data_IF_521289725000
#
_entry.id   IF_521289725000
#
_cell.length_a   1.000
_cell.length_b   1.000
_cell.length_c   1.000
_cell.angle_alpha   90.00
_cell.angle_beta   90.00
_cell.angle_gamma   90.00
#
_symmetry.space_group_name_H-M   'P 1'
#
loop_
_entity.id
_entity.type
_entity.pdbx_description
1 polymer ?
#
# COMPACT_ATOMS: atom_id res chain seq x y z
N UNK A 1 -6.06 10.85 -1.16
CA UNK A 1 -4.54 11.12 -0.56
C UNK A 1 -4.61 10.93 0.73
N UNK A 2 -3.37 10.59 1.47
CA UNK A 2 -3.20 10.29 3.09
C UNK A 2 -3.17 12.03 3.57
N UNK A 3 -4.04 12.03 4.84
CA UNK A 3 -4.19 13.40 5.31
C UNK A 3 -3.50 12.89 6.57
N UNK A 4 -2.42 13.20 7.21
CA UNK A 4 -1.93 13.26 8.70
C UNK A 4 -1.78 14.16 9.02
N UNK A 5 -3.10 14.61 10.64
CA UNK A 5 -2.61 15.40 11.29
C UNK A 5 -1.81 15.70 12.56
N UNK A 6 -0.54 16.38 12.63
CA UNK A 6 -0.27 16.26 14.14
C UNK A 6 -0.38 17.04 14.82
N UNK A 7 -1.31 15.75 16.22
CA UNK A 7 -0.98 16.48 17.07
C UNK A 7 0.14 17.32 18.18
N UNK A 8 -0.51 18.33 19.45
CA UNK A 8 0.43 19.11 19.87
C UNK A 8 1.53 18.26 20.69
N UNK A 9 1.36 16.89 21.12
CA UNK A 9 2.01 16.54 22.08
C UNK A 9 3.04 15.17 21.38
N UNK A 10 3.03 15.33 19.79
CA UNK A 10 3.89 14.43 19.05
C UNK A 10 5.56 14.88 18.59
N UNK A 11 6.56 13.72 18.57
CA UNK A 11 7.78 14.44 18.06
C UNK A 11 7.32 13.84 16.57
N UNK A 12 8.18 14.86 16.13
CA UNK A 12 8.17 15.20 14.48
C UNK A 12 8.29 13.31 13.99
N UNK A 13 9.30 12.66 14.20
CA UNK A 13 9.66 11.28 13.82
C UNK A 13 8.37 10.30 14.06
N UNK A 14 7.22 10.19 15.11
CA UNK A 14 6.32 9.39 14.96
C UNK A 14 5.28 9.97 13.91
N UNK A 15 4.89 11.28 14.00
CA UNK A 15 4.14 11.79 12.58
C UNK A 15 4.68 10.97 11.46
N UNK A 16 5.89 11.58 11.17
CA UNK A 16 6.47 10.87 9.74
C UNK A 16 5.96 8.92 10.26
N UNK A 17 6.31 8.34 10.90
CA UNK A 17 6.06 6.66 11.48
C UNK A 17 4.80 6.54 10.78
N UNK A 18 3.55 7.21 11.55
CA UNK A 18 2.16 7.34 11.12
C UNK A 18 1.91 7.68 9.78
N UNK A 19 2.52 8.57 9.10
CA UNK A 19 2.28 9.22 7.74
C UNK A 19 2.74 7.84 6.86
N UNK A 20 3.89 7.44 6.84
CA UNK A 20 4.59 6.19 6.02
C UNK A 20 3.58 5.14 6.51
N UNK A 21 3.24 4.40 7.45
CA UNK A 21 2.04 3.36 7.95
C UNK A 21 0.95 3.88 6.90
N UNK A 22 0.37 5.08 6.93
CA UNK A 22 -1.10 5.65 6.23
C UNK A 22 -0.50 5.09 4.86
N UNK A 23 0.02 5.79 3.74
CA UNK A 23 0.72 6.10 2.29
C UNK A 23 1.04 4.12 2.30
N UNK A 24 1.42 3.59 2.88
CA UNK A 24 1.43 1.92 2.98
C UNK A 24 0.43 1.34 2.92
N UNK A 25 -0.98 1.59 4.12
CA UNK A 25 -2.01 1.13 3.63
C UNK A 25 -2.69 1.31 2.81
N UNK A 26 -2.89 2.75 2.51
CA UNK A 26 -3.71 2.91 1.14
C UNK A 26 -3.07 2.66 0.26
N UNK A 27 -1.35 1.73 -0.22
CA UNK A 27 -1.19 1.34 -1.06
C UNK A 27 -1.03 2.24 -2.61
N UNK A 28 -1.03 3.86 -2.26
CA UNK A 28 -0.64 4.68 -3.20
C UNK A 28 0.80 4.53 -4.35
N UNK A 29 1.49 3.80 -3.34
CA UNK A 29 2.83 3.44 -4.38
C UNK A 29 2.80 2.04 -5.02
N UNK A 30 2.00 1.53 -4.49
CA UNK A 30 2.05 -0.01 -4.97
C UNK A 30 1.02 0.09 -6.38
N UNK A 31 0.41 1.47 -6.13
CA UNK A 31 -0.50 1.62 -7.13
C UNK A 31 0.02 2.57 -8.35
N UNK A 32 0.96 3.23 -7.90
CA UNK A 32 1.61 4.14 -8.93
C UNK A 32 2.43 3.16 -9.97
N UNK A 33 3.46 1.87 -8.89
CA UNK A 33 4.14 1.17 -9.55
C UNK A 33 3.24 0.35 -10.94
N UNK A 34 2.26 -0.20 -10.69
CA UNK A 34 1.23 -0.85 -11.36
C UNK A 34 0.85 -0.26 -12.62
N UNK A 35 0.58 1.31 -12.52
CA UNK A 35 0.39 2.21 -13.51
C UNK A 35 1.67 2.94 -14.62
N UNK A 36 2.72 2.32 -13.86
CA UNK A 36 3.49 2.95 -15.17
C UNK A 36 3.99 2.22 -16.14
N UNK A 37 3.13 0.81 -16.72
CA UNK A 37 3.42 0.54 -17.76
C UNK A 37 2.14 -0.25 -17.93
N UNK A 38 1.61 -0.55 -19.43
CA UNK A 38 0.65 -1.03 -19.73
C UNK A 38 0.70 -2.48 -19.50
N UNK A 39 -0.61 -3.06 -19.23
CA UNK A 39 -0.72 -4.53 -18.80
C UNK A 39 -2.09 -4.92 -18.95
N UNK A 40 -1.62 -5.91 -19.94
CA UNK A 40 -2.75 -6.86 -20.92
C UNK A 40 -3.55 -7.34 -19.73
N UNK A 41 -5.07 -6.97 -20.10
CA UNK A 41 -6.12 -7.79 -18.84
C UNK A 41 -6.40 -8.68 -18.56
N UNK A 42 -5.31 -9.79 -19.38
CA UNK A 42 -5.11 -10.90 -18.93
C UNK A 42 -4.25 -11.12 -17.69
N UNK A 43 -3.30 -10.71 -17.95
CA UNK A 43 -2.33 -10.66 -16.94
C UNK A 43 -2.37 -10.04 -15.89
N UNK A 44 -2.94 -8.93 -15.63
CA UNK A 44 -3.76 -8.07 -14.88
C UNK A 44 -4.53 -9.30 -13.89
N UNK A 45 -5.24 -10.12 -14.51
CA UNK A 45 -6.05 -10.88 -13.91
C UNK A 45 -5.12 -11.56 -12.80
N UNK A 46 -4.60 -12.08 -13.91
CA UNK A 46 -3.35 -13.42 -13.16
C UNK A 46 -2.61 -12.93 -11.95
N UNK A 47 -1.87 -11.69 -11.86
CA UNK A 47 -1.36 -10.97 -10.72
C UNK A 47 -2.19 -10.85 -9.93
N UNK A 48 -3.26 -10.29 -9.88
CA UNK A 48 -4.18 -10.10 -8.59
C UNK A 48 -5.14 -11.28 -7.80
N UNK A 49 -4.76 -12.65 -9.13
CA UNK A 49 -5.26 -13.78 -7.97
C UNK A 49 -3.60 -14.39 -7.27
N UNK A 50 -2.76 -14.27 -8.10
CA UNK A 50 -1.41 -14.45 -7.21
C UNK A 50 -0.80 -13.69 -6.20
N UNK A 51 -0.98 -11.93 -6.00
CA UNK A 51 -1.23 -11.58 -5.10
C UNK A 51 -2.42 -11.90 -3.73
N UNK A 52 -3.72 -12.18 -4.10
CA UNK A 52 -4.42 -12.91 -3.10
C UNK A 52 -4.44 -14.07 -2.50
N UNK A 53 -3.48 -15.40 -3.15
CA UNK A 53 -3.00 -16.18 -2.71
C UNK A 53 -1.86 -15.84 -2.16
N UNK A 54 -0.67 -15.09 -2.17
CA UNK A 54 0.08 -14.70 -0.86
C UNK A 54 -0.33 -14.09 -0.31
N UNK A 55 -0.98 -13.18 0.18
CA UNK A 55 -1.67 -12.54 1.47
C UNK A 55 -2.52 -13.77 2.13
N UNK A 56 -3.17 -14.52 1.67
CA UNK A 56 -3.71 -15.63 2.17
C UNK A 56 -2.58 -16.64 2.73
N UNK A 57 -1.75 -16.90 2.26
CA UNK A 57 -0.65 -17.50 2.64
C UNK A 57 -0.25 -16.86 3.88
N UNK A 58 0.31 -15.52 3.86
CA UNK A 58 1.07 -14.92 4.77
C UNK A 58 -0.15 -14.81 6.34
N UNK A 59 -1.26 -14.96 5.78
CA UNK A 59 -2.61 -14.84 7.04
C UNK A 59 -2.97 -16.05 7.85
N UNK A 60 -2.38 -16.89 6.89
CA UNK A 60 -2.22 -18.63 7.74
C UNK A 60 -1.39 -18.93 8.58
N UNK A 61 0.12 -18.50 8.01
CA UNK A 61 0.90 -17.72 8.98
C UNK A 61 0.76 -17.10 10.09
#
# INVERSE_FOLDING_TARGET
>A
MAKTVVRENESLDDALRRFKRQVSRTGTLAEARKREFYVKPGLKRKMKSEAARKNQKRRRR
#
